data_IF_124804159213
#
_entry.id   IF_124804159213
#
_cell.length_a   1.000
_cell.length_b   1.000
_cell.length_c   1.000
_cell.angle_alpha   90.00
_cell.angle_beta   90.00
_cell.angle_gamma   90.00
#
_symmetry.space_group_name_H-M   'P 1'
#
loop_
_entity.id
_entity.type
_entity.pdbx_description
1 polymer ?
#
# COMPACT_ATOMS: atom_id res chain seq x y z
N UNK A 1 31.75 49.29 10.03
CA UNK A 1 32.98 49.14 10.46
C UNK A 1 34.20 47.81 10.00
N UNK A 2 33.04 46.74 9.50
CA UNK A 2 34.04 45.42 8.90
C UNK A 2 35.02 45.81 7.42
N UNK A 3 34.21 46.45 6.68
CA UNK A 3 34.62 46.55 5.14
C UNK A 3 35.89 47.72 5.16
N UNK A 4 36.56 48.30 6.43
CA UNK A 4 37.56 49.04 6.52
C UNK A 4 39.08 48.30 6.36
N UNK A 5 38.73 47.42 7.16
CA UNK A 5 39.81 46.44 7.70
C UNK A 5 40.16 45.53 5.97
N UNK A 6 39.15 45.04 5.41
CA UNK A 6 39.64 44.38 3.99
C UNK A 6 40.08 45.23 3.12
N UNK A 7 40.07 46.65 2.66
CA UNK A 7 40.63 47.11 2.16
C UNK A 7 42.55 47.46 2.48
N UNK A 8 42.61 47.89 3.57
CA UNK A 8 43.71 48.21 3.40
C UNK A 8 44.77 47.08 3.89
N UNK A 9 44.14 45.55 3.75
CA UNK A 9 45.16 44.39 4.21
C UNK A 9 46.22 43.73 3.12
N UNK A 10 46.12 44.58 1.80
CA UNK A 10 47.30 44.32 0.89
C UNK A 10 48.46 45.25 1.09
N UNK A 11 48.05 46.97 1.49
CA UNK A 11 48.99 47.85 1.70
C UNK A 11 49.93 47.58 3.44
N UNK A 12 49.31 46.90 4.12
CA UNK A 12 49.92 46.21 5.32
C UNK A 12 50.83 45.57 4.88
N UNK A 13 50.64 44.31 4.25
CA UNK A 13 50.97 43.20 4.23
C UNK A 13 52.16 44.01 3.05
N UNK A 14 52.21 44.25 1.91
CA UNK A 14 53.45 44.76 1.43
C UNK A 14 53.88 46.10 2.25
N UNK A 15 53.95 46.78 2.95
CA UNK A 15 54.79 47.47 3.54
C UNK A 15 55.16 46.59 4.85
N UNK A 16 54.90 45.29 5.59
CA UNK A 16 55.61 44.25 6.23
C UNK A 16 56.52 44.00 5.73
N UNK A 17 56.14 43.11 4.04
CA UNK A 17 57.35 42.69 3.61
C UNK A 17 58.29 43.78 3.07
N UNK A 18 58.20 44.97 2.53
CA UNK A 18 58.89 45.99 2.73
C UNK A 18 60.01 45.86 3.71
N UNK A 19 58.97 46.41 5.06
CA UNK A 19 60.25 46.82 6.81
C UNK A 19 60.97 45.15 6.50
N UNK A 20 60.86 44.24 6.09
CA UNK A 20 61.30 42.59 6.25
C UNK A 20 62.91 42.66 6.16
N UNK A 21 62.67 43.48 4.30
CA UNK A 21 63.44 43.57 2.65
C UNK A 21 64.36 44.46 3.14
N UNK A 22 63.98 45.65 4.07
CA UNK A 22 65.04 46.73 4.35
C UNK A 22 65.74 46.76 5.58
N UNK A 23 65.08 45.73 6.40
CA UNK A 23 65.82 45.30 7.55
C UNK A 23 66.60 43.79 7.30
N UNK A 24 66.21 44.02 6.39
CA UNK A 24 68.06 42.36 5.93
C UNK A 24 68.83 43.25 5.37
N UNK A 25 68.54 44.71 3.78
CA UNK A 25 69.40 44.98 3.32
C UNK A 25 70.73 45.82 4.23
N UNK A 26 70.21 46.63 5.16
CA UNK A 26 70.61 47.15 6.46
C UNK A 26 71.54 46.28 7.14
N UNK A 27 71.06 44.83 7.37
CA UNK A 27 71.95 43.97 8.09
C UNK A 27 73.33 42.88 7.21
N UNK A 28 72.86 43.15 5.88
CA UNK A 28 73.92 42.93 4.53
C UNK A 28 75.37 43.73 4.47
N UNK A 29 74.73 45.19 5.32
CA UNK A 29 76.06 46.40 4.97
C UNK A 29 77.10 46.72 5.94
N UNK A 30 77.04 46.13 7.03
CA UNK A 30 78.22 46.33 7.69
C UNK A 30 78.84 44.87 8.69
N UNK A 31 80.15 44.35 8.30
CA UNK A 31 81.18 43.63 8.67
C UNK A 31 81.41 43.99 9.81
N UNK A 32 81.59 43.11 11.03
CA UNK A 32 82.69 42.72 12.29
C UNK A 32 81.91 44.13 13.19
N UNK A 33 81.62 43.19 13.96
CA UNK A 33 81.77 43.56 15.43
C UNK A 33 80.34 43.72 15.90
N UNK A 34 79.88 43.15 16.39
CA UNK A 34 79.22 42.44 17.98
C UNK A 34 78.34 41.24 18.16
N UNK A 35 78.97 40.50 18.93
CA UNK A 35 78.22 39.11 19.25
C UNK A 35 76.93 39.59 20.52
N UNK A 36 76.89 40.51 20.78
CA UNK A 36 75.12 41.07 21.68
C UNK A 36 74.21 41.69 20.94
N UNK A 37 74.08 42.20 19.94
CA UNK A 37 73.18 42.20 19.15
C UNK A 37 72.51 41.13 18.05
N UNK A 38 73.36 40.29 17.93
CA UNK A 38 73.11 39.03 17.04
C UNK A 38 71.85 38.03 18.22
N UNK A 39 72.60 37.87 19.17
CA UNK A 39 71.82 37.57 20.52
C UNK A 39 70.42 38.04 20.39
N UNK A 40 70.15 38.95 20.74
CA UNK A 40 68.95 39.90 21.38
C UNK A 40 68.02 40.00 19.72
N UNK A 41 68.44 39.86 18.27
CA UNK A 41 67.49 39.36 17.92
C UNK A 41 67.31 38.11 17.38
N UNK A 42 68.24 37.22 17.86
CA UNK A 42 67.55 35.64 17.70
C UNK A 42 66.76 35.42 18.81
N UNK A 43 66.71 35.73 20.34
CA UNK A 43 66.04 35.63 21.18
C UNK A 43 64.80 36.52 20.97
N UNK A 44 64.27 37.27 19.89
CA UNK A 44 63.79 38.24 19.67
C UNK A 44 62.76 37.44 18.81
N UNK A 45 63.39 36.45 17.87
CA UNK A 45 62.36 36.87 16.27
C UNK A 45 62.15 34.96 16.54
N UNK A 46 62.88 34.65 17.93
CA UNK A 46 62.39 33.00 18.20
C UNK A 46 61.10 32.65 18.03
N UNK A 47 60.15 33.46 19.23
CA UNK A 47 59.13 33.19 19.63
C UNK A 47 58.07 34.16 17.96
N UNK A 48 58.15 34.62 17.21
CA UNK A 48 57.59 35.15 16.49
C UNK A 48 57.74 33.92 15.25
N UNK A 49 58.57 33.22 14.97
CA UNK A 49 58.85 32.06 13.86
C UNK A 49 57.97 31.24 14.37
N UNK A 50 58.16 30.37 15.40
CA UNK A 50 57.30 29.66 16.41
C UNK A 50 55.63 29.94 16.45
N UNK A 51 55.13 31.01 16.73
CA UNK A 51 54.20 31.76 16.80
C UNK A 51 53.12 31.29 15.13
N UNK A 52 54.16 31.74 14.23
CA UNK A 52 54.06 32.09 12.69
C UNK A 52 53.20 30.14 12.25
N UNK A 53 54.21 29.55 12.74
CA UNK A 53 53.60 27.94 12.33
C UNK A 53 52.79 27.20 13.10
N UNK A 54 52.20 27.66 14.31
CA UNK A 54 51.19 27.05 15.09
C UNK A 54 50.07 27.72 14.39
N UNK A 55 49.75 28.90 14.00
CA UNK A 55 48.84 29.97 13.55
C UNK A 55 48.73 28.81 12.37
N UNK A 56 49.54 28.71 11.39
CA UNK A 56 49.49 28.27 9.93
C UNK A 56 48.77 26.95 10.30
N UNK A 57 49.33 25.75 11.12
CA UNK A 57 49.13 24.66 11.15
C UNK A 57 47.68 24.13 11.62
N UNK A 58 47.17 25.33 12.34
CA UNK A 58 45.56 25.44 12.97
C UNK A 58 44.76 26.10 11.94
N UNK A 59 44.93 26.82 10.97
CA UNK A 59 44.20 27.61 10.15
C UNK A 59 44.29 26.23 8.83
N UNK A 60 44.69 25.77 8.93
CA UNK A 60 44.91 24.42 7.69
C UNK A 60 43.75 23.32 8.87
N UNK A 61 43.90 22.77 9.16
CA UNK A 61 43.32 22.32 10.20
C UNK A 61 41.55 22.89 10.30
N UNK A 62 41.42 23.74 10.52
CA UNK A 62 39.80 24.18 10.17
C UNK A 62 39.52 24.20 9.06
N UNK A 63 40.14 24.95 7.94
CA UNK A 63 39.59 24.54 6.05
C UNK A 63 39.32 23.55 6.14
N UNK A 64 40.19 21.90 6.38
CA UNK A 64 39.84 20.99 5.99
C UNK A 64 38.83 20.39 6.55
N UNK A 65 38.43 20.52 8.14
CA UNK A 65 37.59 20.00 8.53
C UNK A 65 36.21 20.97 8.53
N UNK A 66 35.91 22.18 7.68
CA UNK A 66 34.93 22.66 7.12
C UNK A 66 34.43 22.03 5.61
N UNK A 67 35.54 21.95 5.14
CA UNK A 67 35.73 21.40 3.72
C UNK A 67 34.64 19.92 3.69
N UNK A 68 35.54 19.17 4.71
CA UNK A 68 34.98 18.01 4.69
C UNK A 68 33.58 17.56 5.50
N UNK A 69 33.17 18.86 6.26
CA UNK A 69 31.97 18.86 6.53
C UNK A 69 30.63 19.23 5.54
N UNK A 70 30.98 19.71 4.53
CA UNK A 70 30.22 20.51 3.55
C UNK A 70 30.31 19.16 2.11
N UNK A 71 31.04 18.24 2.34
CA UNK A 71 31.10 17.22 1.26
C UNK A 71 30.34 15.94 1.85
N UNK A 72 30.61 16.10 3.30
CA UNK A 72 29.78 15.04 4.15
C UNK A 72 28.52 14.80 4.26
N UNK A 73 27.97 16.56 4.07
CA UNK A 73 26.22 16.77 4.67
C UNK A 73 25.93 16.54 3.24
N UNK A 74 26.73 16.93 1.92
CA UNK A 74 25.83 16.58 0.62
C UNK A 74 26.07 15.66 0.16
N UNK A 75 27.06 14.44 0.72
CA UNK A 75 26.82 12.81 0.62
C UNK A 75 25.84 12.27 1.12
N UNK A 76 25.76 12.76 2.45
CA UNK A 76 24.31 12.55 3.25
C UNK A 76 22.96 12.85 2.88
N UNK A 77 23.14 13.68 2.41
CA UNK A 77 22.22 14.39 1.85
C UNK A 77 21.28 13.71 0.43
N UNK A 78 22.68 13.24 -0.54
CA UNK A 78 22.21 11.85 -1.46
C UNK A 78 22.01 10.93 -0.89
N UNK A 79 22.80 9.97 0.04
CA UNK A 79 22.26 8.56 0.50
C UNK A 79 20.79 8.57 1.26
N UNK A 80 20.55 9.58 1.60
CA UNK A 80 19.13 9.57 2.27
C UNK A 80 18.09 9.65 0.89
N UNK A 81 18.66 10.62 -0.23
CA UNK A 81 17.68 11.05 -1.25
C UNK A 81 17.67 9.68 -2.11
N UNK A 82 18.69 8.98 -1.94
CA UNK A 82 18.89 7.21 -2.75
C UNK A 82 18.26 6.11 -1.86
N UNK A 83 18.59 6.33 -0.76
CA UNK A 83 17.68 5.53 0.48
C UNK A 83 15.62 5.66 0.20
N UNK A 84 15.65 7.29 -0.24
CA UNK A 84 14.15 7.16 0.02
C UNK A 84 13.80 6.61 -1.48
N UNK A 85 14.71 6.90 -2.61
CA UNK A 85 14.17 6.39 -3.88
C UNK A 85 13.95 4.80 -3.98
N UNK A 86 14.87 4.44 -3.36
CA UNK A 86 15.01 2.50 -3.40
C UNK A 86 13.92 1.98 -2.40
N UNK A 87 13.41 2.56 -1.89
CA UNK A 87 12.54 2.15 -0.60
C UNK A 87 11.20 2.02 -1.18
N UNK A 88 11.25 3.98 -2.04
CA UNK A 88 9.63 3.63 -2.66
C UNK A 88 9.84 2.71 -4.01
N UNK A 89 11.05 2.00 -5.10
CA UNK A 89 10.64 1.48 -6.22
C UNK A 89 10.91 -0.44 -5.29
N UNK A 90 10.84 -0.88 -4.05
CA UNK A 90 10.83 -1.45 -3.33
C UNK A 90 8.85 -2.05 -2.52
N UNK A 91 8.43 -0.61 -2.69
CA UNK A 91 7.22 -0.88 -1.75
C UNK A 91 6.30 -1.11 -3.46
N UNK A 92 6.91 -0.40 -4.31
CA UNK A 92 6.20 -0.58 -5.80
C UNK A 92 6.44 -2.36 -6.23
N UNK A 93 7.95 -2.85 -6.32
CA UNK A 93 8.15 -4.09 -6.82
C UNK A 93 7.22 -5.11 -5.59
N UNK A 94 7.26 -4.70 -4.28
CA UNK A 94 6.30 -5.61 -3.38
C UNK A 94 5.22 -5.74 -3.72
N UNK A 95 4.11 -4.26 -3.83
CA UNK A 95 2.58 -4.27 -4.09
C UNK A 95 2.49 -5.18 -5.99
N UNK A 96 3.52 -4.71 -6.98
CA UNK A 96 3.30 -5.47 -7.99
C UNK A 96 3.07 -6.70 -7.88
N UNK A 97 4.19 -7.67 -6.89
CA UNK A 97 4.25 -9.04 -6.52
C UNK A 97 3.19 -9.73 -5.67
N UNK A 98 2.46 -8.82 -5.18
CA UNK A 98 1.60 -9.32 -4.24
C UNK A 98 -0.13 -9.15 -5.41
N UNK A 99 -0.11 -8.32 -6.45
CA UNK A 99 -0.80 -7.80 -6.95
C UNK A 99 -0.97 -9.24 -8.55
N UNK A 100 0.70 -9.40 -8.72
CA UNK A 100 0.67 -10.71 -9.75
C UNK A 100 0.11 -12.05 -9.16
N UNK A 101 0.86 -12.36 -7.67
CA UNK A 101 0.22 -13.62 -7.25
C UNK A 101 -1.21 -13.77 -7.01
N UNK A 102 -1.86 -12.57 -7.04
CA UNK A 102 -3.35 -12.57 -6.66
C UNK A 102 -3.84 -12.62 -7.89
N UNK A 103 -3.86 -11.75 -8.88
CA UNK A 103 -4.15 -12.15 -10.53
C UNK A 103 -4.08 -13.50 -10.80
N UNK A 104 -2.49 -14.21 -10.74
CA UNK A 104 -2.31 -15.39 -11.40
C UNK A 104 -3.04 -16.53 -10.54
N UNK A 105 -3.49 -16.38 -9.30
CA UNK A 105 -4.60 -16.72 -8.61
C UNK A 105 -5.89 -17.18 -9.15
N UNK A 106 -6.41 -16.29 -9.60
CA UNK A 106 -7.68 -15.74 -10.30
C UNK A 106 -7.76 -16.56 -11.43
N UNK A 107 -6.42 -16.50 -12.50
CA UNK A 107 -6.69 -17.13 -13.80
C UNK A 107 -6.62 -18.05 -13.50
N UNK A 108 -5.70 -18.79 -12.97
CA UNK A 108 -5.89 -20.55 -12.65
C UNK A 108 -7.42 -20.99 -12.51
N UNK A 109 -7.36 -20.32 -11.48
CA UNK A 109 -9.48 -20.32 -11.34
C UNK A 109 -10.38 -20.77 -12.46
N UNK A 110 -10.34 -19.48 -13.27
CA UNK A 110 -10.87 -19.22 -14.28
C UNK A 110 -10.54 -20.50 -15.43
N UNK A 111 -9.57 -20.55 -15.59
CA UNK A 111 -9.24 -21.91 -16.58
C UNK A 111 -9.98 -23.53 -16.13
N UNK A 112 -9.68 -23.37 -14.93
CA UNK A 112 -10.31 -24.59 -14.36
C UNK A 112 -12.18 -25.07 -14.13
N UNK A 113 -12.57 -23.94 -14.71
CA UNK A 113 -14.16 -23.91 -14.82
C UNK A 113 -14.58 -23.64 -16.13
N UNK A 114 -15.91 -24.63 -16.54
CA UNK A 114 -15.93 -24.50 -18.24
C UNK A 114 -16.71 -22.92 -18.39
N UNK A 115 -17.60 -22.74 -17.28
CA UNK A 115 -18.20 -21.55 -17.43
C UNK A 115 -17.36 -20.40 -17.85
N UNK A 116 -18.39 -19.36 -19.10
CA UNK A 116 -17.84 -18.46 -19.66
C UNK A 116 -18.12 -17.21 -18.40
N UNK A 117 -16.93 -16.47 -18.04
CA UNK A 117 -16.65 -15.54 -16.97
C UNK A 117 -16.11 -14.52 -17.39
N UNK A 118 -16.28 -13.10 -17.14
CA UNK A 118 -15.61 -11.90 -16.96
C UNK A 118 -15.19 -11.37 -15.63
N UNK A 119 -13.79 -11.45 -15.98
CA UNK A 119 -13.69 -10.35 -15.15
C UNK A 119 -13.48 -8.91 -14.68
N UNK A 120 -13.91 -8.32 -13.72
CA UNK A 120 -14.31 -6.87 -13.10
C UNK A 120 -13.61 -6.41 -12.14
N UNK A 121 -12.85 -5.42 -12.00
CA UNK A 121 -12.42 -4.67 -10.93
C UNK A 121 -13.63 -4.02 -10.67
N UNK A 122 -13.26 -3.69 -9.22
CA UNK A 122 -14.40 -3.09 -8.61
C UNK A 122 -13.71 -1.51 -8.24
N UNK A 123 -14.44 -0.39 -8.81
CA UNK A 123 -14.24 1.17 -8.34
C UNK A 123 -15.02 1.68 -7.76
N UNK A 124 -15.72 1.13 -6.95
CA UNK A 124 -16.55 2.30 -5.93
C UNK A 124 -17.93 1.19 -5.19
N UNK A 125 -17.93 1.50 -4.17
CA UNK A 125 -19.24 1.14 -2.72
C UNK A 125 -19.73 2.16 -2.74
N UNK A 126 -21.31 1.66 -2.33
CA UNK A 126 -22.28 2.40 -1.61
C UNK A 126 -21.76 2.84 -0.35
N UNK A 127 -21.99 3.69 -0.37
CA UNK A 127 -21.55 4.71 1.00
C UNK A 127 -22.63 3.95 2.56
N UNK A 128 -23.91 3.29 1.76
CA UNK A 128 -24.84 3.48 2.61
C UNK A 128 -24.48 2.16 3.72
N UNK A 129 -24.53 2.12 4.84
CA UNK A 129 -24.24 0.61 5.49
C UNK A 129 -25.48 -0.25 5.47
N UNK A 130 -26.62 -0.11 4.85
CA UNK A 130 -27.71 -0.91 4.78
C UNK A 130 -27.66 -1.32 3.49
N UNK A 131 -27.52 -0.94 2.73
CA UNK A 131 -27.25 -1.56 0.93
C UNK A 131 -25.92 -1.82 0.70
N UNK A 132 -25.33 -3.15 1.03
CA UNK A 132 -24.54 -3.51 0.66
C UNK A 132 -23.56 -3.38 -1.27
N UNK A 133 -23.45 -2.64 -1.55
CA UNK A 133 -23.34 -2.66 -3.25
C UNK A 133 -21.80 -2.27 -3.63
N UNK A 134 -21.33 -3.28 -4.57
CA UNK A 134 -20.29 -2.32 -5.30
C UNK A 134 -20.48 -1.78 -6.74
N UNK A 135 -19.60 -1.18 -6.92
CA UNK A 135 -19.48 -0.47 -8.58
C UNK A 135 -18.47 -1.44 -8.88
N UNK A 136 -18.67 -1.86 -10.36
CA UNK A 136 -17.54 -2.67 -11.20
C UNK A 136 -17.13 -1.84 -12.93
N UNK A 137 -16.48 -2.23 -12.65
CA UNK A 137 -15.93 -1.49 -14.48
C UNK A 137 -16.55 -2.29 -15.78
N UNK A 138 -17.32 -3.41 -15.45
CA UNK A 138 -17.80 -3.93 -16.63
C UNK A 138 -19.47 -3.99 -16.78
N UNK A 139 -19.92 -3.59 -17.79
CA UNK A 139 -21.41 -3.41 -18.16
C UNK A 139 -21.77 -4.08 -19.43
N UNK A 140 -22.93 -3.71 -19.96
CA UNK A 140 -23.90 -4.52 -20.93
C UNK A 140 -22.41 -4.58 -22.53
N UNK A 141 -22.06 -3.62 -22.45
CA UNK A 141 -20.91 -3.87 -23.88
C UNK A 141 -19.72 -5.00 -23.59
N UNK A 142 -19.68 -5.12 -22.35
CA UNK A 142 -19.06 -6.79 -21.98
C UNK A 142 -19.81 -8.13 -21.71
N UNK A 143 -21.07 -7.61 -22.09
CA UNK A 143 -22.15 -8.90 -22.10
C UNK A 143 -22.45 -9.10 -20.41
N UNK A 144 -22.40 -8.70 -19.83
CA UNK A 144 -22.97 -8.38 -18.04
C UNK A 144 -24.54 -7.74 -18.55
N UNK A 145 -25.15 -8.88 -17.77
CA UNK A 145 -26.85 -8.26 -17.33
C UNK A 145 -27.43 -8.77 -16.25
N UNK A 146 -28.41 -8.18 -16.13
CA UNK A 146 -28.73 -8.47 -14.76
C UNK A 146 -29.23 -9.74 -14.15
N UNK A 147 -28.67 -10.25 -12.71
CA UNK A 147 -28.74 -11.25 -12.24
C UNK A 147 -27.58 -12.47 -12.39
N UNK A 148 -26.57 -11.80 -12.89
CA UNK A 148 -25.71 -12.72 -13.19
C UNK A 148 -25.16 -12.70 -12.06
N UNK A 149 -24.83 -13.67 -11.56
CA UNK A 149 -23.90 -14.14 -10.52
C UNK A 149 -22.29 -13.77 -9.95
N UNK A 150 -21.65 -13.25 -9.22
CA UNK A 150 -20.34 -12.38 -9.14
C UNK A 150 -19.62 -13.67 -7.67
N UNK A 151 -18.63 -13.94 -8.35
CA UNK A 151 -17.65 -15.14 -7.48
C UNK A 151 -16.51 -14.81 -7.60
N UNK A 152 -15.83 -15.21 -6.37
CA UNK A 152 -13.99 -15.35 -6.19
C UNK A 152 -13.73 -16.75 -6.44
N UNK A 153 -12.73 -17.12 -6.54
CA UNK A 153 -11.96 -18.44 -6.17
C UNK A 153 -12.72 -18.78 -4.29
N UNK A 154 -12.80 -18.56 -3.62
CA UNK A 154 -13.37 -18.76 -2.17
C UNK A 154 -14.46 -18.85 -2.07
N UNK A 155 -15.57 -18.01 -2.90
CA UNK A 155 -16.72 -18.57 -2.94
C UNK A 155 -17.53 -17.41 -3.77
N UNK A 156 -19.01 -17.44 -3.54
CA UNK A 156 -20.06 -16.29 -3.88
C UNK A 156 -19.36 -14.94 -3.58
N UNK A 157 -20.03 -14.05 -3.74
CA UNK A 157 -20.09 -12.27 -3.78
C UNK A 157 -21.30 -11.80 -3.74
N UNK A 158 -21.75 -11.96 -4.68
CA UNK A 158 -23.64 -11.82 -4.94
C UNK A 158 -23.60 -11.78 -6.12
N UNK A 159 -24.90 -10.92 -6.69
CA UNK A 159 -25.22 -10.83 -7.68
C UNK A 159 -25.36 -9.46 -8.68
N UNK A 160 -25.50 -9.38 -10.13
CA UNK A 160 -25.44 -7.93 -10.91
C UNK A 160 -26.62 -7.67 -10.58
N UNK A 161 -27.45 -6.38 -10.20
CA UNK A 161 -28.65 -5.70 -9.73
C UNK A 161 -28.89 -4.79 -10.83
N UNK A 162 -27.97 -3.48 -11.46
CA UNK A 162 -28.22 -3.06 -12.31
C UNK A 162 -26.56 -2.85 -13.45
N UNK A 163 -26.75 -2.67 -14.74
CA UNK A 163 -26.46 -2.60 -15.61
C UNK A 163 -26.12 -1.22 -16.67
N UNK A 164 -25.08 -0.64 -16.94
CA UNK A 164 -25.23 0.49 -17.86
C UNK A 164 -24.55 -0.18 -18.79
N UNK A 165 -24.07 0.63 -19.60
CA UNK A 165 -23.29 0.43 -20.69
C UNK A 165 -21.63 -0.12 -20.44
N UNK A 166 -20.90 0.59 -19.38
CA UNK A 166 -19.52 0.29 -19.49
C UNK A 166 -19.56 -0.21 -17.61
N UNK A 167 -20.39 -0.03 -16.86
CA UNK A 167 -20.38 -0.42 -15.31
C UNK A 167 -21.49 -1.35 -14.96
N UNK A 168 -21.76 -1.95 -13.37
CA UNK A 168 -22.42 -2.71 -13.21
C UNK A 168 -22.54 -2.47 -11.91
N UNK A 169 -23.55 -2.52 -11.07
CA UNK A 169 -24.19 -2.58 -9.24
C UNK A 169 -24.16 -4.07 -9.38
N UNK A 170 -23.21 -4.48 -8.04
CA UNK A 170 -22.93 -5.52 -7.45
C UNK A 170 -24.11 -5.27 -6.67
N UNK A 171 -25.29 -6.12 -6.10
CA UNK A 171 -25.45 -7.03 -4.78
C UNK A 171 -25.13 -7.43 -3.97
N UNK A 172 -24.18 -7.60 -2.94
CA UNK A 172 -23.18 -8.58 -2.14
C UNK A 172 -24.54 -9.13 -1.33
N UNK A 173 -23.82 -10.80 -1.19
CA UNK A 173 -24.53 -11.74 0.03
C UNK A 173 -25.10 -10.99 0.80
N UNK A 174 -24.16 -9.98 1.72
CA UNK A 174 -24.60 -9.83 3.36
C UNK A 174 -25.19 -8.68 2.90
N UNK A 175 -25.91 -7.96 1.89
CA UNK A 175 -26.85 -7.08 1.62
C UNK A 175 -28.37 -7.78 2.26
N UNK A 176 -29.23 -6.71 2.96
CA UNK A 176 -30.10 -7.35 3.74
C UNK A 176 -31.79 -7.58 3.25
N UNK A 177 -31.24 -7.64 1.36
CA UNK A 177 -32.44 -7.62 0.69
C UNK A 177 -31.70 -9.17 -0.57
N UNK A 178 -30.82 -9.34 0.20
CA UNK A 178 -30.11 -10.11 -0.64
C UNK A 178 -30.49 -11.52 0.12
N UNK A 179 -30.99 -12.21 -0.34
CA UNK A 179 -32.08 -14.04 -0.80
C UNK A 179 -31.06 -14.73 -1.63
N UNK A 180 -30.29 -15.73 -0.90
CA UNK A 180 -29.84 -16.58 -1.45
C UNK A 180 -30.17 -18.39 -1.65
N UNK A 181 -30.52 -18.93 -2.37
CA UNK A 181 -31.17 -20.72 -2.14
C UNK A 181 -29.81 -21.27 -1.98
N UNK A 182 -29.59 -21.86 -0.84
CA UNK A 182 -29.05 -22.86 -0.18
C UNK A 182 -29.12 -23.89 0.23
N UNK A 183 -28.09 -24.61 0.23
CA UNK A 183 -28.44 -26.55 1.13
C UNK A 183 -26.97 -26.43 1.66
N UNK A 184 -26.90 -27.29 2.82
CA UNK A 184 -25.88 -27.36 3.50
C UNK A 184 -25.27 -28.80 2.94
N UNK A 185 -24.10 -28.99 2.32
CA UNK A 185 -22.97 -29.61 1.15
C UNK A 185 -23.39 -31.12 1.65
N UNK A 186 -23.15 -31.69 3.11
CA UNK A 186 -23.11 -32.73 3.88
C UNK A 186 -24.13 -33.91 3.73
N UNK A 187 -25.34 -32.99 4.13
CA UNK A 187 -26.63 -33.58 4.01
C UNK A 187 -27.90 -33.09 3.59
N UNK A 188 -27.27 -32.26 2.23
CA UNK A 188 -28.15 -31.48 1.30
C UNK A 188 -30.04 -30.73 2.18
N UNK A 189 -29.53 -31.08 3.06
CA UNK A 189 -30.58 -29.39 4.06
C UNK A 189 -30.99 -28.25 3.24
N UNK A 190 -31.67 -27.78 2.98
CA UNK A 190 -32.06 -26.32 2.09
C UNK A 190 -31.97 -25.51 3.01
N UNK A 191 -32.02 -24.36 2.68
CA UNK A 191 -32.58 -22.86 3.27
C UNK A 191 -32.26 -21.83 2.52
N UNK A 192 -32.44 -20.97 3.27
CA UNK A 192 -32.53 -19.24 2.36
C UNK A 192 -31.28 -18.44 3.33
N UNK A 193 -30.58 -18.22 2.77
CA UNK A 193 -29.34 -16.89 3.09
C UNK A 193 -30.13 -16.14 3.41
N UNK A 194 -30.05 -15.12 4.00
CA UNK A 194 -30.39 -13.95 4.35
C UNK A 194 -29.10 -12.75 4.72
N UNK A 195 -28.46 -11.75 4.01
CA UNK A 195 -27.45 -10.87 4.46
C UNK A 195 -28.04 -9.93 5.66
N UNK A 196 -27.19 -9.85 6.42
CA UNK A 196 -27.64 -9.20 7.86
C UNK A 196 -26.39 -8.16 8.33
N UNK A 197 -26.80 -7.77 9.55
CA UNK A 197 -25.78 -6.04 9.40
C UNK A 197 -24.41 -6.77 10.02
N UNK A 198 -24.16 -8.48 10.58
CA UNK A 198 -23.05 -8.52 11.00
C UNK A 198 -22.67 -10.17 10.22
N UNK A 199 -22.94 -10.41 9.31
CA UNK A 199 -22.63 -11.43 8.30
C UNK A 199 -24.15 -12.17 7.78
N UNK A 200 -24.23 -13.45 7.68
CA UNK A 200 -24.92 -13.91 6.58
C UNK A 200 -26.09 -15.06 7.88
N UNK A 201 -27.00 -15.25 7.47
CA UNK A 201 -27.57 -16.17 7.87
C UNK A 201 -28.72 -17.04 7.45
N UNK A 202 -28.79 -18.35 7.60
CA UNK A 202 -29.56 -19.49 7.08
C UNK A 202 -30.65 -19.64 7.53
N UNK A 203 -32.27 -19.20 6.99
CA UNK A 203 -33.44 -19.70 7.49
C UNK A 203 -33.85 -20.67 6.83
N UNK A 204 -35.29 -20.83 7.55
CA UNK A 204 -36.19 -21.84 6.88
C UNK A 204 -35.33 -23.35 6.72
N UNK A 205 -34.72 -23.71 7.64
CA UNK A 205 -34.27 -24.93 7.67
C UNK A 205 -35.20 -25.55 8.63
N UNK A 206 -35.51 -26.74 7.85
CA UNK A 206 -36.51 -28.12 9.11
C UNK A 206 -35.97 -28.25 10.37
N UNK A 207 -36.68 -27.85 11.21
CA UNK A 207 -36.29 -28.14 12.80
C UNK A 207 -35.56 -29.65 13.11
N UNK A 208 -36.31 -30.69 12.34
CA UNK A 208 -35.87 -31.92 12.58
C UNK A 208 -34.30 -32.09 11.48
N UNK A 209 -33.95 -31.09 10.59
CA UNK A 209 -32.66 -31.77 9.94
C UNK A 209 -31.60 -31.37 10.28
N UNK A 210 -30.79 -32.46 10.92
CA UNK A 210 -29.36 -32.35 11.33
C UNK A 210 -28.29 -31.02 10.97
N UNK A 211 -28.37 -30.41 11.79
CA UNK A 211 -27.21 -29.06 11.22
C UNK A 211 -26.10 -28.99 12.12
N UNK A 212 -24.68 -28.95 11.78
CA UNK A 212 -23.35 -28.63 12.71
C UNK A 212 -23.07 -27.42 12.74
N UNK A 213 -21.96 -27.36 13.60
CA UNK A 213 -20.59 -26.33 13.63
C UNK A 213 -19.90 -26.76 12.77
N UNK A 214 -19.57 -25.53 11.21
CA UNK A 214 -18.18 -26.20 11.09
C UNK A 214 -19.45 -26.80 9.39
N UNK A 215 -20.53 -27.34 9.11
CA UNK A 215 -21.12 -27.55 8.18
C UNK A 215 -20.68 -26.69 6.62
N UNK A 216 -20.68 -26.97 5.65
CA UNK A 216 -20.36 -25.90 4.51
C UNK A 216 -21.32 -25.98 3.64
N UNK A 217 -21.61 -24.41 3.36
CA UNK A 217 -22.83 -24.39 3.23
C UNK A 217 -22.96 -23.58 1.36
N UNK A 218 -23.53 -23.89 0.50
CA UNK A 218 -23.25 -23.93 -0.73
C UNK A 218 -24.42 -23.73 -1.45
N UNK A 219 -24.85 -23.04 -2.68
CA UNK A 219 -25.70 -22.46 -3.48
C UNK A 219 -26.52 -23.77 -3.97
N UNK A 220 -27.91 -23.45 -3.72
CA UNK A 220 -28.55 -25.08 -4.04
C UNK A 220 -28.79 -24.83 -5.78
N UNK A 221 -28.71 -23.44 -6.29
CA UNK A 221 -28.95 -24.12 -7.84
C UNK A 221 -30.92 -23.29 -8.17
N UNK A 222 -31.26 -23.59 -6.86
CA UNK A 222 -32.65 -23.32 -7.14
C UNK A 222 -33.01 -22.00 -7.10
N UNK A 223 -34.12 -21.64 -8.25
CA UNK A 223 -35.09 -20.36 -8.67
C UNK A 223 -34.14 -19.55 -10.12
N UNK A 224 -33.09 -20.41 -10.50
CA UNK A 224 -32.12 -20.02 -11.24
C UNK A 224 -31.41 -18.73 -11.22
N UNK A 225 -31.25 -17.78 -10.35
CA UNK A 225 -30.05 -16.94 -10.01
C UNK A 225 -28.74 -17.30 -9.70
N UNK A 226 -28.54 -18.40 -9.00
CA UNK A 226 -27.23 -19.31 -8.68
C UNK A 226 -26.80 -20.07 -9.43
N UNK A 227 -25.73 -20.18 -10.17
CA UNK A 227 -25.15 -22.00 -10.35
C UNK A 227 -25.43 -22.73 -8.98
N UNK A 228 -25.06 -24.21 -9.30
CA UNK A 228 -25.58 -24.72 -7.79
C UNK A 228 -23.82 -25.27 -7.65
N UNK A 229 -23.48 -25.59 -6.18
CA UNK A 229 -22.42 -25.36 -5.87
C UNK A 229 -21.29 -24.83 -5.68
N UNK A 230 -21.50 -23.18 -5.46
CA UNK A 230 -20.52 -22.41 -5.06
C UNK A 230 -20.64 -22.24 -3.46
N UNK A 231 -19.40 -22.59 -2.92
CA UNK A 231 -19.46 -21.97 -1.38
C UNK A 231 -19.65 -21.15 -1.15
N UNK A 232 -20.62 -20.57 -0.32
CA UNK A 232 -20.96 -19.26 0.31
C UNK A 232 -20.10 -19.15 1.98
N UNK A 233 -19.86 -20.24 2.48
CA UNK A 233 -19.38 -20.06 3.73
C UNK A 233 -19.72 -21.43 4.93
N UNK A 234 -19.33 -21.06 5.86
CA UNK A 234 -19.05 -22.27 7.07
C UNK A 234 -20.78 -22.10 8.05
N UNK A 235 -20.98 -22.69 8.84
CA UNK A 235 -21.87 -22.64 9.93
C UNK A 235 -21.09 -22.54 11.17
N UNK A 236 -21.79 -21.19 11.74
CA UNK A 236 -20.72 -21.18 12.82
C UNK A 236 -21.72 -21.19 14.24
N UNK A 237 -22.66 -20.90 14.18
CA UNK A 237 -23.70 -21.02 15.35
C UNK A 237 -25.29 -21.65 14.84
N UNK A 238 -25.58 -22.72 15.64
CA UNK A 238 -27.13 -22.91 15.37
C UNK A 238 -28.18 -22.87 16.44
N UNK A 239 -29.37 -22.04 15.97
CA UNK A 239 -30.35 -21.51 16.84
C UNK A 239 -31.79 -22.10 16.84
N UNK A 240 -32.14 -22.72 18.02
CA UNK A 240 -33.48 -23.43 18.19
C UNK A 240 -34.28 -22.88 18.91
N UNK A 241 -34.96 -22.60 18.51
CA UNK A 241 -36.21 -22.35 19.34
C UNK A 241 -37.02 -23.36 19.97
N UNK A 242 -37.64 -23.42 20.77
CA UNK A 242 -38.37 -24.45 21.31
C UNK A 242 -40.01 -24.56 20.47
N UNK A 243 -40.48 -23.55 20.61
CA UNK A 243 -41.61 -23.47 19.41
C UNK A 243 -41.94 -22.95 18.16
N UNK A 244 -40.38 -22.97 17.35
CA UNK A 244 -40.47 -22.61 15.85
C UNK A 244 -40.40 -24.14 15.06
N UNK A 245 -40.99 -23.89 13.99
CA UNK A 245 -41.17 -24.82 12.88
C UNK A 245 -39.53 -25.12 12.00
N UNK A 246 -38.91 -24.19 12.42
CA UNK A 246 -37.46 -24.06 11.40
C UNK A 246 -36.35 -23.24 12.54
N UNK A 247 -35.40 -23.96 12.19
CA UNK A 247 -33.98 -23.34 12.56
C UNK A 247 -33.03 -22.36 11.92
N UNK A 248 -32.55 -21.58 12.70
CA UNK A 248 -32.05 -20.94 11.79
C UNK A 248 -30.37 -21.26 12.23
N UNK A 249 -29.11 -20.81 11.13
CA UNK A 249 -28.07 -21.20 11.58
C UNK A 249 -27.22 -19.57 10.84
N UNK A 250 -26.23 -19.01 11.91
CA UNK A 250 -25.20 -18.13 11.89
C UNK A 250 -23.91 -18.42 10.07
N UNK A 251 -23.58 -17.98 9.61
CA UNK A 251 -22.75 -18.26 8.63
C UNK A 251 -21.63 -17.51 8.29
N UNK A 252 -20.47 -17.96 8.69
CA UNK A 252 -19.34 -16.86 8.45
C UNK A 252 -18.97 -16.99 6.91
N UNK A 253 -18.86 -16.11 5.97
CA UNK A 253 -18.56 -16.01 4.39
C UNK A 253 -17.29 -16.81 4.10
N UNK A 254 -17.31 -17.38 3.22
CA UNK A 254 -15.92 -18.09 2.51
C UNK A 254 -15.09 -16.57 2.12
N UNK A 255 -15.93 -15.89 1.70
CA UNK A 255 -15.00 -14.70 1.18
C UNK A 255 -14.89 -13.58 1.89
N UNK A 256 -13.66 -12.94 2.14
CA UNK A 256 -13.74 -11.49 2.93
C UNK A 256 -14.06 -10.15 1.51
N UNK A 257 -15.93 -10.23 2.03
CA UNK A 257 -16.48 -8.97 1.30
C UNK A 257 -15.61 -7.30 1.36
N UNK A 258 -14.66 -7.52 2.42
CA UNK A 258 -14.54 -5.71 2.88
C UNK A 258 -13.00 -5.86 2.11
N UNK A 259 -12.19 -6.57 1.62
CA UNK A 259 -11.26 -6.49 1.18
C UNK A 259 -10.97 -6.98 -0.73
N UNK A 260 -12.05 -6.74 -0.93
CA UNK A 260 -11.68 -7.30 -2.43
C UNK A 260 -11.97 -6.09 -2.99
N UNK A 261 -10.68 -6.44 -3.98
CA UNK A 261 -10.71 -5.42 -5.38
C UNK A 261 -11.27 -5.94 -6.48
N UNK A 262 -11.31 -7.02 -6.96
CA UNK A 262 -11.82 -7.48 -8.13
C UNK A 262 -12.64 -8.65 -8.21
N UNK A 263 -13.47 -9.43 -9.27
CA UNK A 263 -14.37 -10.79 -8.67
C UNK A 263 -14.64 -11.45 -10.62
N UNK A 264 -15.07 -12.02 -10.40
CA UNK A 264 -15.38 -12.65 -11.84
C UNK A 264 -17.40 -13.15 -11.71
N UNK A 265 -17.37 -12.13 -12.84
CA UNK A 265 -19.05 -12.69 -13.36
C UNK A 265 -19.62 -13.09 -14.49
N UNK A 266 -20.11 -14.44 -13.50
CA UNK A 266 -20.68 -15.90 -14.79
C UNK A 266 -21.33 -15.37 -15.74
N UNK A 267 -20.91 -15.42 -16.97
CA UNK A 267 -21.95 -14.82 -18.29
C UNK A 267 -22.79 -15.76 -18.88
N UNK A 268 -22.14 -17.15 -18.54
CA UNK A 268 -23.12 -18.49 -18.97
C UNK A 268 -23.57 -19.06 -17.75
N UNK A 269 -24.80 -19.41 -18.08
CA UNK A 269 -25.63 -20.32 -17.03
C UNK A 269 -26.52 -20.93 -18.25
N UNK A 270 -27.17 -22.10 -17.10
CA UNK A 270 -28.31 -22.73 -18.11
C UNK A 270 -29.54 -21.92 -17.27
N UNK A 271 -29.51 -21.02 -17.42
CA UNK A 271 -30.80 -20.48 -16.77
C UNK A 271 -31.50 -19.89 -17.82
N UNK A 272 -32.83 -20.59 -18.25
CA UNK A 272 -33.39 -20.34 -18.78
C UNK A 272 -33.91 -18.54 -18.85
N UNK A 273 -33.67 -17.54 -19.32
CA UNK A 273 -34.09 -16.05 -19.09
C UNK A 273 -35.82 -16.01 -19.70
N UNK A 274 -36.45 -15.85 -18.63
CA UNK A 274 -37.65 -16.12 -18.57
C UNK A 274 -38.83 -17.09 -18.21
N UNK A 275 -38.33 -17.68 -16.99
CA UNK A 275 -39.31 -18.20 -15.76
C UNK A 275 -40.31 -17.16 -15.60
N UNK A 276 -41.75 -17.76 -15.95
CA UNK A 276 -42.50 -16.74 -15.59
C UNK A 276 -43.22 -16.82 -14.09
N UNK A 277 -42.47 -16.99 -13.53
CA UNK A 277 -42.45 -17.31 -11.79
C UNK A 277 -42.40 -16.17 -11.31
N UNK A 278 -41.67 -15.05 -11.62
CA UNK A 278 -41.56 -13.54 -11.29
C UNK A 278 -41.34 -12.67 -12.13
N UNK A 279 -42.55 -12.21 -12.84
CA UNK A 279 -43.23 -11.00 -13.28
C UNK A 279 -44.03 -10.43 -12.25
N UNK A 280 -43.07 -9.62 -11.27
CA UNK A 280 -43.91 -8.55 -10.63
C UNK A 280 -45.04 -8.11 -11.35
N UNK A 281 -46.21 -8.54 -10.33
CA UNK A 281 -47.38 -7.74 -10.09
C UNK A 281 -47.25 -6.00 -9.83
#
# INVERSE_FOLDING_TARGET
MYQFLFRFRYPFALLFILLVLLLNLFQSGRGNESNRLQKIIHTVSYPFQSGIHYLVNTIDGWWDGYVMLIGTRQENQQLRNEVAELKERLNQSLENSVQYKRLRGQLLFAKRQPDRKVFAEIIGESVDNIHQMRLVNRGSRHGLKRNFSAILKEGLVGRVQSVTPFQSNLQLITDFRSRVPALIQRNRVRGLIYGTQTGLEMRQINRRAEVKKGDRVITSGLGGLFPKGILIGNIVEVKRQPHELFQTASIETAVDLSRMEEVFIIISGPYPQGSPLFTEK
#
